data_IF_596589969129
#
_entry.id   IF_596589969129
#
_cell.length_a   1.000
_cell.length_b   1.000
_cell.length_c   1.000
_cell.angle_alpha   90.00
_cell.angle_beta   90.00
_cell.angle_gamma   90.00
#
_symmetry.space_group_name_H-M   'P 1'
#
loop_
_entity.id
_entity.type
_entity.pdbx_description
1 polymer ?
#
# COMPACT_ATOMS: atom_id res chain seq x y z
N UNK A 1 -29.17 16.76 -55.21
CA UNK A 1 -28.36 16.66 -54.20
C UNK A 1 -28.72 17.08 -52.66
N UNK A 2 -29.35 16.22 -52.38
CA UNK A 2 -28.69 14.87 -51.27
C UNK A 2 -27.46 15.51 -49.84
N UNK A 3 -28.45 15.85 -49.02
CA UNK A 3 -27.94 15.15 -47.73
C UNK A 3 -26.57 15.63 -47.49
N UNK A 4 -26.27 16.93 -46.78
CA UNK A 4 -24.73 17.44 -46.14
C UNK A 4 -25.30 17.88 -45.02
N UNK A 5 -26.42 17.67 -44.22
CA UNK A 5 -26.30 18.23 -42.73
C UNK A 5 -25.84 16.83 -41.72
N UNK A 6 -25.18 16.27 -41.69
CA UNK A 6 -25.28 15.11 -40.16
C UNK A 6 -23.91 15.16 -40.40
N UNK A 7 -23.41 14.85 -39.19
CA UNK A 7 -22.30 14.32 -38.57
C UNK A 7 -21.13 14.74 -38.07
N UNK A 8 -20.94 16.11 -37.42
CA UNK A 8 -20.22 16.44 -37.15
C UNK A 8 -20.19 16.65 -35.17
N UNK A 9 -20.86 16.01 -34.61
CA UNK A 9 -21.86 16.44 -33.73
C UNK A 9 -21.74 14.72 -32.38
N UNK A 10 -20.58 13.73 -32.70
CA UNK A 10 -20.88 13.06 -31.93
C UNK A 10 -19.31 12.15 -31.50
N UNK A 11 -18.50 13.04 -31.64
CA UNK A 11 -17.38 12.45 -31.42
C UNK A 11 -16.79 12.73 -29.77
N UNK A 12 -17.95 13.20 -29.15
CA UNK A 12 -17.78 13.83 -27.50
C UNK A 12 -17.77 12.54 -26.29
N UNK A 13 -18.36 10.89 -26.97
CA UNK A 13 -18.65 10.48 -25.99
C UNK A 13 -17.42 9.58 -26.11
N UNK A 14 -17.23 9.55 -24.41
CA UNK A 14 -16.52 8.16 -24.10
C UNK A 14 -14.97 8.56 -23.79
N UNK A 15 -14.64 9.77 -22.94
CA UNK A 15 -12.86 9.41 -22.04
C UNK A 15 -13.92 8.92 -20.85
N UNK A 16 -14.04 7.25 -20.88
CA UNK A 16 -14.07 7.00 -19.64
C UNK A 16 -13.19 6.97 -18.78
N UNK A 17 -12.90 7.49 -18.08
CA UNK A 17 -12.11 8.15 -17.06
C UNK A 17 -11.81 6.68 -16.17
N UNK A 18 -10.46 5.68 -17.30
CA UNK A 18 -10.39 4.37 -16.86
C UNK A 18 -9.34 5.40 -15.51
N UNK A 19 -9.63 4.50 -14.58
CA UNK A 19 -9.45 4.59 -12.98
C UNK A 19 -7.87 3.79 -13.26
N UNK A 20 -7.19 4.73 -13.19
CA UNK A 20 -5.82 4.89 -13.67
C UNK A 20 -4.89 3.96 -12.34
N UNK A 21 -4.09 3.25 -12.97
CA UNK A 21 -3.51 2.26 -12.17
C UNK A 21 -1.47 3.12 -12.29
N UNK A 22 -1.47 4.28 -11.67
CA UNK A 22 0.02 4.65 -12.29
C UNK A 22 1.27 3.84 -11.42
N UNK A 23 2.41 3.74 -11.72
CA UNK A 23 3.49 3.43 -11.23
C UNK A 23 4.66 3.77 -11.23
N UNK A 24 4.97 3.96 -9.93
CA UNK A 24 6.13 4.90 -9.22
C UNK A 24 7.50 3.59 -9.09
N UNK A 25 8.88 4.31 -8.98
CA UNK A 25 10.01 3.32 -8.79
C UNK A 25 10.29 4.17 -7.19
N UNK A 26 10.48 3.74 -6.18
CA UNK A 26 11.12 4.09 -4.91
C UNK A 26 12.76 3.64 -4.92
N UNK A 27 13.74 3.40 -5.33
CA UNK A 27 14.83 3.02 -5.61
C UNK A 27 15.76 4.18 -5.94
N UNK A 28 15.19 5.50 -6.00
CA UNK A 28 15.64 6.90 -5.33
C UNK A 28 15.70 7.49 -4.86
N UNK A 29 15.26 6.70 -3.36
CA UNK A 29 13.94 7.86 -2.50
C UNK A 29 14.15 6.79 -1.20
N UNK A 30 14.81 6.31 -0.47
CA UNK A 30 15.20 5.91 0.84
C UNK A 30 15.12 6.73 1.96
N UNK A 31 15.52 7.51 1.56
CA UNK A 31 15.12 8.92 2.18
C UNK A 31 13.78 9.75 2.47
N UNK A 32 12.69 9.01 1.60
CA UNK A 32 11.43 9.84 1.78
C UNK A 32 10.61 8.67 1.57
N UNK A 33 10.73 7.13 1.39
CA UNK A 33 10.17 6.30 2.26
C UNK A 33 10.86 4.71 2.90
N UNK A 34 10.29 4.16 3.46
CA UNK A 34 10.80 3.36 4.17
C UNK A 34 9.75 2.27 4.87
N UNK A 35 9.97 1.12 4.81
CA UNK A 35 8.82 0.13 5.38
C UNK A 35 10.03 -0.68 6.13
N UNK A 36 9.67 -1.22 7.74
CA UNK A 36 10.21 -1.67 8.94
C UNK A 36 9.63 -2.66 9.50
N UNK A 37 9.38 -3.83 9.38
CA UNK A 37 8.94 -5.02 10.45
C UNK A 37 8.67 -4.49 11.79
N UNK A 38 7.82 -5.18 12.49
CA UNK A 38 7.80 -4.95 13.42
C UNK A 38 7.58 -6.30 14.43
N UNK A 39 7.51 -6.58 15.61
CA UNK A 39 7.26 -7.39 16.52
C UNK A 39 7.05 -7.36 17.63
N UNK A 40 6.03 -7.59 18.34
CA UNK A 40 6.00 -7.30 19.79
C UNK A 40 6.20 -8.72 21.07
N UNK A 41 7.22 -8.48 21.76
CA UNK A 41 7.79 -9.66 22.58
C UNK A 41 7.15 -10.35 23.29
N UNK A 42 5.89 -10.04 23.47
CA UNK A 42 4.69 -10.95 24.29
C UNK A 42 4.01 -11.67 24.24
N UNK A 43 3.23 -12.19 24.16
CA UNK A 43 2.09 -13.55 23.16
C UNK A 43 1.11 -13.02 22.81
N UNK A 44 0.60 -12.67 21.93
CA UNK A 44 -0.60 -12.17 21.90
C UNK A 44 -0.40 -11.07 20.77
N UNK A 45 1.44 -10.32 21.21
CA UNK A 45 1.42 -8.79 20.79
C UNK A 45 1.40 -8.62 19.11
N UNK A 46 1.19 -9.92 18.35
CA UNK A 46 1.07 -9.21 17.21
C UNK A 46 2.47 -8.83 16.44
N UNK A 47 2.29 -8.60 15.31
CA UNK A 47 3.66 -8.40 14.51
C UNK A 47 3.04 -7.71 13.06
N UNK A 48 4.08 -6.98 12.45
CA UNK A 48 3.32 -6.54 11.25
C UNK A 48 4.44 -5.40 10.32
N UNK A 49 4.12 -4.29 9.94
CA UNK A 49 4.75 -3.24 9.12
C UNK A 49 4.31 -1.97 9.84
N UNK A 50 5.77 -1.13 9.62
CA UNK A 50 5.25 0.28 9.98
C UNK A 50 5.95 0.95 8.33
N UNK A 51 5.17 1.61 8.01
CA UNK A 51 5.56 2.34 6.96
C UNK A 51 5.68 3.73 6.92
N UNK A 52 6.90 4.41 6.81
CA UNK A 52 7.02 6.05 6.85
C UNK A 52 7.54 7.10 5.42
N UNK A 53 6.71 7.79 5.26
CA UNK A 53 6.80 8.31 4.00
C UNK A 53 6.81 9.71 4.12
N UNK A 54 7.86 10.13 3.64
CA UNK A 54 7.30 12.22 3.54
C UNK A 54 6.32 12.68 2.97
N UNK A 55 5.62 13.46 3.53
CA UNK A 55 4.39 13.53 2.72
C UNK A 55 4.10 14.89 1.46
N UNK A 56 5.43 14.77 0.68
CA UNK A 56 5.56 15.13 -0.39
C UNK A 56 5.83 13.82 -1.56
N UNK A 57 5.66 12.85 -0.94
CA UNK A 57 6.58 11.95 -1.71
C UNK A 57 4.48 11.28 -2.68
N UNK A 58 3.78 11.79 -2.17
CA UNK A 58 2.61 11.95 -3.02
C UNK A 58 1.78 13.50 -2.80
N UNK A 59 1.33 13.80 -4.22
CA UNK A 59 0.81 15.15 -4.35
C UNK A 59 -0.24 15.34 -3.21
N UNK A 60 -0.97 14.24 -2.72
CA UNK A 60 -2.10 14.67 -1.55
C UNK A 60 -2.11 12.95 -0.83
N UNK A 61 -2.83 13.39 0.90
CA UNK A 61 -2.65 11.98 1.70
C UNK A 61 -3.33 11.00 0.89
N UNK A 62 -2.54 9.72 1.28
CA UNK A 62 -3.12 8.69 0.61
C UNK A 62 -4.33 8.00 1.62
N UNK A 63 -5.06 8.07 1.27
CA UNK A 63 -6.77 7.21 1.41
C UNK A 63 -6.32 5.54 2.45
N UNK A 64 -5.69 5.20 1.53
CA UNK A 64 -5.65 3.40 1.36
C UNK A 64 -4.09 3.24 1.56
N UNK A 65 -3.46 2.21 1.97
CA UNK A 65 -2.05 1.66 1.90
C UNK A 65 -1.94 0.14 2.09
N UNK A 66 -1.81 -0.12 0.80
CA UNK A 66 -1.51 -2.00 1.19
C UNK A 66 -0.16 -2.41 0.86
N UNK A 67 0.48 -3.15 1.99
CA UNK A 67 1.66 -4.04 1.28
C UNK A 67 1.63 -5.42 1.65
N UNK A 68 1.97 -6.35 0.97
CA UNK A 68 2.10 -7.75 1.77
C UNK A 68 0.77 -8.76 2.42
N UNK A 69 -0.22 -7.90 1.69
CA UNK A 69 -1.22 -8.88 2.02
C UNK A 69 -2.41 -8.04 3.16
N UNK A 70 -1.74 -7.53 3.39
CA UNK A 70 -2.68 -6.49 4.63
C UNK A 70 -2.64 -4.89 4.22
N UNK A 71 -3.48 -4.30 4.81
CA UNK A 71 -4.43 -2.82 4.07
C UNK A 71 -4.46 -2.04 5.54
N UNK A 72 -4.50 -0.82 4.90
CA UNK A 72 -5.40 0.22 6.28
C UNK A 72 -5.51 1.62 5.08
N UNK A 73 -6.73 2.05 6.16
CA UNK A 73 -7.39 3.24 5.67
C UNK A 73 -6.87 4.49 6.80
N UNK A 74 -6.01 3.96 8.06
CA UNK A 74 -5.53 4.66 8.76
C UNK A 74 -3.75 5.10 8.36
N UNK A 75 -3.78 6.23 8.17
CA UNK A 75 -2.77 7.45 7.65
C UNK A 75 -2.21 7.96 8.84
N UNK A 76 -1.69 8.12 9.94
CA UNK A 76 -0.69 8.91 10.83
C UNK A 76 0.09 10.00 10.25
N UNK A 77 0.00 11.91 10.53
CA UNK A 77 1.60 12.35 10.88
C UNK A 77 2.39 11.69 12.19
N UNK A 78 4.24 11.60 11.58
CA UNK A 78 4.35 10.64 12.10
C UNK A 78 4.95 11.46 13.31
N UNK A 79 5.04 11.05 14.98
CA UNK A 79 4.99 11.47 16.20
C UNK A 79 6.27 12.68 15.77
N UNK A 80 7.50 11.67 15.73
CA UNK A 80 8.80 12.91 15.67
C UNK A 80 9.23 13.34 14.44
N UNK A 81 8.07 13.38 13.39
CA UNK A 81 8.40 14.12 12.11
C UNK A 81 7.19 14.70 11.56
N UNK A 82 7.25 15.56 11.60
CA UNK A 82 5.81 16.48 11.59
C UNK A 82 5.78 16.61 9.82
N UNK A 83 6.63 16.67 8.92
CA UNK A 83 6.57 16.28 7.21
C UNK A 83 7.12 14.65 6.72
N UNK A 84 6.38 13.93 7.63
CA UNK A 84 6.12 12.06 7.74
C UNK A 84 5.10 11.94 7.84
N UNK A 85 4.63 10.93 7.22
CA UNK A 85 3.17 9.84 7.56
C UNK A 85 4.10 9.16 7.83
N UNK A 86 2.81 7.93 8.66
CA UNK A 86 3.27 6.76 8.84
C UNK A 86 2.35 6.25 9.18
N UNK A 87 2.24 5.04 8.77
CA UNK A 87 1.38 3.68 8.28
C UNK A 87 1.83 2.51 9.09
N UNK A 88 0.38 1.99 10.22
CA UNK A 88 0.92 0.81 11.04
C UNK A 88 -0.14 -0.23 10.24
N UNK A 89 0.57 -1.39 9.76
CA UNK A 89 0.12 -2.31 9.22
C UNK A 89 0.22 -3.44 10.22
N UNK A 90 -0.97 -4.49 10.94
CA UNK A 90 -1.14 -5.72 11.49
C UNK A 90 -0.85 -6.52 10.38
N UNK A 91 -0.30 -7.38 10.70
CA UNK A 91 0.21 -9.37 9.56
C UNK A 91 -1.51 -9.39 10.38
N UNK A 92 -2.33 -9.28 8.97
CA UNK A 92 -4.02 -10.20 9.04
C UNK A 92 -4.00 -11.25 9.44
N UNK A 93 -2.83 -11.88 9.30
CA UNK A 93 -2.62 -13.63 9.26
C UNK A 93 -2.97 -13.89 10.73
N UNK A 94 -4.11 -14.01 11.18
CA UNK A 94 -4.55 -15.30 11.96
C UNK A 94 -3.55 -16.65 11.28
N UNK A 95 -3.19 -16.93 12.29
CA UNK A 95 -2.56 -18.20 11.89
C UNK A 95 -2.63 -19.15 10.76
N UNK A 96 -1.50 -18.78 10.19
CA UNK A 96 -1.46 -20.09 8.61
C UNK A 96 -1.69 -20.74 9.38
N UNK A 97 -3.15 -21.37 8.91
CA UNK A 97 -3.59 -23.07 9.01
C UNK A 97 -2.96 -23.34 7.39
N UNK A 98 -1.68 -24.64 7.97
CA UNK A 98 -0.93 -25.08 7.06
C UNK A 98 -1.68 -25.53 6.76
N UNK A 99 -2.43 -25.66 5.62
CA UNK A 99 -3.48 -26.91 5.03
C UNK A 99 -2.40 -27.81 4.38
N UNK A 100 -2.33 -29.00 4.20
CA UNK A 100 -2.28 -30.11 4.37
C UNK A 100 -1.66 -30.18 2.64
N UNK A 101 -2.19 -29.57 1.85
CA UNK A 101 -2.20 -29.39 0.58
C UNK A 101 -2.16 -28.03 0.06
N UNK A 102 -0.96 -27.73 -0.71
CA UNK A 102 0.04 -26.84 -1.21
C UNK A 102 -0.94 -26.03 -1.85
N UNK A 103 -2.13 -26.65 -3.07
CA UNK A 103 -2.93 -25.74 -3.68
C UNK A 103 -4.06 -25.16 -3.32
N UNK A 104 -3.88 -25.10 -1.61
CA UNK A 104 -5.47 -23.69 -1.13
C UNK A 104 -4.41 -22.99 -0.57
N UNK A 105 -3.15 -22.56 -0.58
CA UNK A 105 -2.42 -21.24 -0.18
C UNK A 105 -3.14 -20.11 -0.86
N UNK A 106 -3.29 -19.46 0.51
CA UNK A 106 -4.64 -18.35 -0.10
C UNK A 106 -3.99 -17.38 -0.69
N UNK A 107 -3.80 -17.11 -2.10
CA UNK A 107 -3.27 -16.07 -2.75
C UNK A 107 -3.88 -14.56 -2.81
N UNK A 108 -2.94 -13.98 -2.08
CA UNK A 108 -3.26 -12.67 -1.61
C UNK A 108 -4.13 -11.59 -2.91
N UNK A 109 -4.78 -11.77 -2.55
CA UNK A 109 -5.89 -10.70 -3.58
C UNK A 109 -6.19 -9.47 -3.15
N UNK A 110 -5.79 -8.79 -3.67
CA UNK A 110 -5.89 -7.14 -3.11
C UNK A 110 -7.54 -7.38 -3.87
N UNK A 111 -8.41 -6.24 -3.07
CA UNK A 111 -9.84 -5.64 -3.61
C UNK A 111 -9.26 -4.82 -4.25
N UNK A 112 -8.27 -4.60 -5.58
CA UNK A 112 -8.79 -3.86 -6.43
C UNK A 112 -9.96 -3.97 -7.23
N UNK A 113 -10.17 -2.16 -7.29
CA UNK A 113 -11.06 -2.35 -9.19
C UNK A 113 -11.00 -3.34 -9.83
N UNK A 114 -12.23 -3.74 -10.19
CA UNK A 114 -12.44 -5.03 -11.12
C UNK A 114 -11.29 -5.20 -12.61
N UNK A 115 -10.86 -3.84 -12.62
CA UNK A 115 -10.08 -3.45 -13.84
C UNK A 115 -8.49 -3.50 -13.90
N UNK A 116 -8.41 -3.55 -12.80
CA UNK A 116 -6.84 -2.87 -11.86
C UNK A 116 -6.00 -4.69 -11.35
N UNK A 117 -6.22 -5.86 -12.01
CA UNK A 117 -5.41 -6.89 -11.78
C UNK A 117 -4.02 -6.72 -12.07
N UNK A 118 -2.83 -5.98 -11.05
CA UNK A 118 -2.01 -5.76 -11.14
C UNK A 118 -1.65 -6.73 -9.78
N UNK A 119 -0.89 -7.90 -9.83
CA UNK A 119 -0.10 -8.22 -8.67
C UNK A 119 0.69 -7.61 -8.05
N UNK A 120 0.93 -7.12 -7.18
CA UNK A 120 1.88 -6.42 -6.21
C UNK A 120 2.76 -7.09 -5.98
N UNK A 121 3.85 -7.44 -6.44
CA UNK A 121 5.06 -8.14 -5.86
C UNK A 121 5.48 -8.13 -4.31
N UNK A 122 5.83 -9.04 -3.92
CA UNK A 122 6.41 -9.14 -2.44
C UNK A 122 7.11 -7.83 -2.01
N UNK A 123 7.75 -6.97 -3.08
CA UNK A 123 8.48 -6.00 -2.71
C UNK A 123 8.19 -4.25 -2.76
N UNK A 124 6.26 -4.56 -3.51
CA UNK A 124 5.62 -3.61 -4.08
C UNK A 124 4.62 -3.16 -2.66
N UNK A 125 4.68 -1.55 -2.85
CA UNK A 125 3.46 -1.13 -2.47
C UNK A 125 2.33 -0.61 -2.76
N UNK A 126 0.91 -0.51 -2.65
CA UNK A 126 -0.02 0.01 -3.49
C UNK A 126 -0.76 0.99 -2.74
N UNK A 127 -1.03 1.85 -2.69
CA UNK A 127 -1.68 3.32 -2.40
C UNK A 127 -2.69 3.98 -3.29
N UNK A 128 -3.99 4.31 -2.62
CA UNK A 128 -4.51 5.68 -3.15
C UNK A 128 -4.77 6.41 -2.73
N UNK A 129 -4.73 7.47 -3.66
CA UNK A 129 -4.05 8.92 -3.69
C UNK A 129 -5.19 9.99 -4.26
N UNK A 130 -6.42 10.79 -3.79
CA UNK A 130 -7.08 10.55 -4.13
C UNK A 130 -8.55 9.39 -4.74
N UNK A 131 -8.62 9.28 -5.91
CA UNK A 131 -8.74 8.24 -6.75
C UNK A 131 -8.16 7.07 -7.37
N UNK A 132 -6.99 7.61 -7.62
CA UNK A 132 -5.57 7.11 -8.34
C UNK A 132 -5.21 5.89 -7.31
N UNK A 133 -4.96 4.72 -8.07
CA UNK A 133 -4.16 3.50 -7.40
C UNK A 133 -2.73 4.23 -8.42
N UNK A 134 -1.37 3.99 -7.24
CA UNK A 134 -0.01 4.17 -6.99
C UNK A 134 0.21 2.85 -6.55
N UNK A 135 1.15 2.55 -7.37
CA UNK A 135 2.35 0.95 -7.10
C UNK A 135 3.36 1.55 -6.98
N UNK A 136 3.88 1.71 -5.84
CA UNK A 136 5.37 2.14 -5.62
C UNK A 136 6.00 0.36 -5.76
N UNK A 137 6.82 0.52 -6.43
CA UNK A 137 7.98 -0.61 -6.47
C UNK A 137 9.11 -0.50 -5.67
N UNK A 138 9.62 -1.87 -5.60
CA UNK A 138 10.92 -1.59 -4.64
C UNK A 138 11.08 -1.08 -3.68
N UNK A 139 9.90 -0.79 -2.39
CA UNK A 139 9.80 0.10 -1.32
C UNK A 139 11.45 -0.42 -0.43
N UNK A 140 12.00 0.04 0.25
CA UNK A 140 13.40 -0.19 0.92
C UNK A 140 12.85 -0.70 2.64
N UNK A 141 13.43 -1.73 2.34
CA UNK A 141 13.15 -2.34 3.77
C UNK A 141 13.99 -2.05 4.79
N UNK A 142 13.92 -1.77 5.79
CA UNK A 142 14.68 -1.52 7.48
C UNK A 142 14.71 -2.80 7.58
N UNK A 143 16.08 -2.76 8.81
CA UNK A 143 15.61 -3.30 10.23
C UNK A 143 14.90 -4.01 11.03
N UNK A 144 14.43 -5.44 10.90
CA UNK A 144 13.21 -5.78 11.55
C UNK A 144 13.47 -5.01 12.93
N UNK A 145 12.00 -4.18 14.08
CA UNK A 145 11.93 -3.89 15.19
C UNK A 145 11.71 -4.57 16.56
N UNK A 146 12.30 -5.08 17.11
CA UNK A 146 12.08 -6.05 18.14
C UNK A 146 11.31 -5.17 19.33
N UNK A 147 9.80 -5.29 19.98
CA UNK A 147 9.56 -4.81 20.89
C UNK A 147 10.00 -5.43 21.99
N UNK A 148 10.56 -5.53 23.36
CA UNK A 148 11.15 -6.87 24.78
C UNK A 148 9.53 -6.58 24.80
N UNK A 149 9.53 -7.73 25.50
CA UNK A 149 8.08 -8.19 26.45
C UNK A 149 8.66 -7.21 27.65
N UNK A 150 9.69 -7.31 27.96
CA UNK A 150 9.75 -6.53 29.62
C UNK A 150 10.22 -5.22 29.08
N UNK A 151 9.57 -4.10 30.54
CA UNK A 151 9.79 -2.33 30.45
C UNK A 151 11.86 -2.56 30.66
N UNK A 152 12.51 -1.66 29.95
CA UNK A 152 13.37 -1.21 30.32
C UNK A 152 13.70 -0.98 31.79
N UNK A 153 14.65 -1.87 32.95
CA UNK A 153 14.88 -1.73 33.98
C UNK A 153 15.56 -0.32 33.58
N UNK A 154 14.90 1.20 34.83
CA UNK A 154 15.83 1.71 34.96
C UNK A 154 16.83 1.39 35.57
N UNK A 155 17.86 1.63 34.98
CA UNK A 155 19.18 2.08 36.03
C UNK A 155 19.40 3.04 36.89
#
# INVERSE_FOLDING_TARGET
MKWMVLVIALTLVNCKSKEGVATMNAKNNENTISVQQWSGGAPGSGSGYLIDFEKAFFDEKPSKVYFKGSWTDKVYIHPDKPNWYRVRLNNQKGDVVMHSDSSKEVVNEIPFPENAVRKVDDGDMAVLVGDLWIIVNNVPVKEPLFYPSAPPRQQ
#
